data_IF_812584423454
#
_entry.id   IF_812584423454
#
_cell.length_a   1.000
_cell.length_b   1.000
_cell.length_c   1.000
_cell.angle_alpha   90.00
_cell.angle_beta   90.00
_cell.angle_gamma   90.00
#
_symmetry.space_group_name_H-M   'P 1'
#
loop_
_entity.id
_entity.type
_entity.pdbx_description
1 polymer ?
#
# COMPACT_ATOMS: atom_id res chain seq x y z
N UNK A 1 -22.27 -14.93 5.16
CA UNK A 1 -23.21 -13.92 4.57
C UNK A 1 -23.47 -13.48 3.22
N UNK A 2 -24.10 -14.06 2.85
CA UNK A 2 -23.85 -13.84 0.91
C UNK A 2 -25.14 -12.83 0.51
N UNK A 3 -24.83 -11.73 -0.05
CA UNK A 3 -25.53 -10.66 -0.19
C UNK A 3 -26.23 -10.94 -1.62
N UNK A 4 -27.45 -10.39 -2.19
CA UNK A 4 -28.51 -10.79 -3.29
C UNK A 4 -27.62 -10.14 -4.43
N UNK A 5 -27.66 -11.38 -5.60
CA UNK A 5 -27.27 -11.22 -6.45
C UNK A 5 -28.50 -10.00 -7.33
N UNK A 6 -27.69 -8.83 -7.56
CA UNK A 6 -29.07 -7.77 -8.58
C UNK A 6 -29.10 -9.02 -9.60
N UNK A 7 -30.06 -9.13 -10.27
CA UNK A 7 -30.25 -9.32 -11.72
C UNK A 7 -30.79 -8.39 -12.78
N UNK A 8 -30.26 -7.09 -12.19
CA UNK A 8 -30.43 -6.45 -13.65
C UNK A 8 -29.56 -6.49 -15.19
N UNK A 9 -30.39 -6.36 -15.85
CA UNK A 9 -29.71 -6.78 -17.25
C UNK A 9 -28.45 -6.23 -18.06
N UNK A 10 -27.89 -5.43 -17.34
CA UNK A 10 -26.30 -4.93 -17.78
C UNK A 10 -25.46 -6.45 -17.72
N UNK A 11 -24.59 -6.31 -18.72
CA UNK A 11 -23.47 -7.16 -18.41
C UNK A 11 -22.56 -6.93 -16.87
N UNK A 12 -22.92 -8.14 -16.50
CA UNK A 12 -22.80 -8.79 -15.34
C UNK A 12 -20.80 -8.39 -14.68
N UNK A 13 -20.51 -7.64 -13.54
CA UNK A 13 -19.39 -7.40 -13.35
C UNK A 13 -19.42 -9.15 -12.29
N UNK A 14 -17.87 -9.39 -12.42
CA UNK A 14 -17.44 -11.00 -11.39
C UNK A 14 -17.34 -9.82 -10.50
N UNK A 15 -17.83 -9.93 -8.80
CA UNK A 15 -16.75 -9.51 -8.10
C UNK A 15 -15.72 -10.85 -7.67
N UNK A 16 -14.52 -10.37 -7.02
CA UNK A 16 -13.59 -11.65 -6.54
C UNK A 16 -13.23 -11.32 -5.79
N UNK A 17 -13.16 -10.70 -5.19
CA UNK A 17 -12.87 -9.93 -3.69
C UNK A 17 -13.36 -8.62 -2.99
N UNK A 18 -13.60 -8.39 -1.92
CA UNK A 18 -14.56 -7.68 -1.31
C UNK A 18 -13.99 -7.55 0.22
N UNK A 19 -12.78 -6.17 0.45
CA UNK A 19 -12.60 -6.23 1.90
C UNK A 19 -13.25 -4.88 2.24
N UNK A 20 -12.99 -4.44 3.44
CA UNK A 20 -13.08 -3.49 4.50
C UNK A 20 -11.92 -3.62 5.43
N UNK A 21 -11.38 -2.75 5.32
CA UNK A 21 -10.14 -2.01 6.22
C UNK A 21 -10.71 -1.14 7.47
N UNK A 22 -10.18 -1.32 8.01
CA UNK A 22 -10.35 -0.83 9.48
C UNK A 22 -8.87 0.22 9.34
N UNK A 23 -8.55 1.11 8.17
CA UNK A 23 -8.20 2.36 7.93
C UNK A 23 -8.24 3.58 8.38
N UNK A 24 -8.06 4.08 9.52
CA UNK A 24 -8.08 6.11 9.81
C UNK A 24 -7.53 6.41 9.14
N UNK A 25 -7.96 7.40 8.48
CA UNK A 25 -7.25 8.55 7.58
C UNK A 25 -7.50 9.84 8.26
N UNK A 26 -6.22 10.66 8.47
CA UNK A 26 -6.91 11.67 8.72
C UNK A 26 -7.73 12.45 8.38
N UNK A 27 -8.43 13.31 9.01
CA UNK A 27 -9.33 14.48 8.80
C UNK A 27 -9.02 15.72 8.05
N UNK A 28 -9.33 15.77 6.97
CA UNK A 28 -8.83 16.87 6.22
C UNK A 28 -8.56 16.63 4.67
N UNK A 29 -7.76 17.34 3.99
CA UNK A 29 -7.66 17.06 2.58
C UNK A 29 -6.82 16.01 1.99
N UNK A 30 -7.41 15.14 1.07
CA UNK A 30 -6.68 13.97 0.54
C UNK A 30 -5.56 14.09 -0.58
N UNK A 31 -5.12 15.26 -0.65
CA UNK A 31 -4.04 15.64 -1.38
C UNK A 31 -2.83 15.09 -1.11
N UNK A 32 -2.04 14.85 0.02
CA UNK A 32 -1.17 14.02 0.58
C UNK A 32 -1.12 12.65 0.07
N UNK A 33 -2.47 12.24 0.37
CA UNK A 33 -2.59 10.83 0.28
C UNK A 33 -3.01 10.97 -1.44
N UNK A 34 -3.07 11.55 -2.39
CA UNK A 34 -2.95 11.58 -3.60
C UNK A 34 -1.93 11.68 -4.54
N UNK A 35 -0.90 12.74 -3.81
CA UNK A 35 0.73 13.05 -4.39
C UNK A 35 1.11 11.49 -4.15
N UNK A 36 1.42 10.99 -2.94
CA UNK A 36 1.92 9.76 -2.11
C UNK A 36 1.32 8.66 -3.28
N UNK A 37 -0.31 8.09 -3.14
CA UNK A 37 -0.36 7.36 -4.68
C UNK A 37 0.18 7.52 -5.91
N UNK A 38 0.29 8.69 -6.29
CA UNK A 38 0.62 8.85 -7.84
C UNK A 38 2.43 8.49 -8.29
N UNK A 39 2.69 8.79 -6.85
CA UNK A 39 4.48 8.09 -6.82
C UNK A 39 4.32 6.83 -6.62
N UNK A 40 3.40 5.94 -6.10
CA UNK A 40 4.09 4.83 -6.67
C UNK A 40 3.76 3.91 -7.66
N UNK A 41 4.49 3.16 -7.70
CA UNK A 41 4.74 2.47 -9.05
C UNK A 41 5.01 1.02 -8.37
N UNK A 42 4.02 0.17 -8.83
CA UNK A 42 4.05 -1.24 -7.76
C UNK A 42 3.45 -2.62 -8.63
N UNK A 43 3.67 -3.61 -8.99
CA UNK A 43 3.04 -4.51 -9.22
C UNK A 43 2.91 -5.20 -8.07
N UNK A 44 1.72 -5.25 -7.48
CA UNK A 44 1.23 -5.86 -6.30
C UNK A 44 0.60 -7.01 -6.32
N UNK A 45 0.10 -7.63 -7.37
CA UNK A 45 -0.15 -9.17 -7.97
C UNK A 45 1.11 -9.85 -7.66
N UNK A 46 2.06 -9.49 -8.45
CA UNK A 46 3.67 -10.21 -8.57
C UNK A 46 4.03 -9.95 -6.71
N UNK A 47 3.82 -9.22 -6.22
CA UNK A 47 4.71 -8.95 -4.70
C UNK A 47 3.54 -9.73 -3.51
N UNK A 48 2.32 -9.39 -3.99
CA UNK A 48 1.44 -10.91 -3.23
C UNK A 48 1.85 -12.70 -3.49
N UNK A 49 2.06 -12.63 -4.57
CA UNK A 49 2.40 -13.98 -5.21
C UNK A 49 3.82 -14.71 -4.50
N UNK A 50 4.96 -13.01 -4.42
CA UNK A 50 6.24 -13.63 -3.94
C UNK A 50 6.09 -13.96 -2.43
N UNK A 51 4.84 -12.87 -1.54
CA UNK A 51 5.00 -13.12 -0.36
C UNK A 51 4.31 -14.55 -0.26
N UNK A 52 3.25 -15.48 -1.29
CA UNK A 52 2.78 -16.05 -0.52
C UNK A 52 3.63 -17.41 -0.78
N UNK A 53 4.42 -17.71 -1.41
CA UNK A 53 5.10 -18.71 -1.90
C UNK A 53 6.57 -18.68 -0.76
N UNK A 54 6.62 -17.02 -0.51
CA UNK A 54 7.58 -17.25 0.65
C UNK A 54 7.13 -17.87 2.16
N UNK A 55 5.27 -17.91 2.32
CA UNK A 55 4.79 -18.71 3.23
C UNK A 55 4.73 -17.75 4.43
N UNK A 56 5.16 -16.46 4.55
CA UNK A 56 4.68 -15.99 5.00
C UNK A 56 3.06 -15.21 5.43
N UNK A 57 2.95 -15.41 6.44
CA UNK A 57 1.43 -14.98 7.41
C UNK A 57 1.24 -14.07 8.49
N UNK A 58 2.59 -14.07 8.79
CA UNK A 58 2.61 -12.86 10.11
C UNK A 58 3.95 -11.81 9.94
N UNK A 59 3.69 -10.30 10.14
CA UNK A 59 4.72 -9.55 10.58
C UNK A 59 4.81 -8.99 12.18
N UNK A 60 5.74 -9.21 12.34
CA UNK A 60 6.04 -8.80 13.76
C UNK A 60 7.05 -7.23 13.61
N UNK A 61 7.12 -6.39 14.73
CA UNK A 61 8.07 -5.53 14.55
C UNK A 61 9.15 -5.56 15.93
N UNK A 62 10.33 -5.91 15.73
CA UNK A 62 11.33 -5.62 17.09
C UNK A 62 11.02 -4.18 17.60
N UNK A 63 11.33 -4.07 18.50
CA UNK A 63 11.52 -2.96 18.92
C UNK A 63 12.51 -2.11 18.66
N UNK A 64 13.87 -2.48 18.18
CA UNK A 64 14.90 -2.36 17.55
C UNK A 64 14.26 -1.46 16.20
N UNK A 65 13.31 -2.24 15.68
CA UNK A 65 12.51 -1.71 14.04
C UNK A 65 11.90 -0.47 14.35
N UNK A 66 10.81 -0.43 15.38
CA UNK A 66 10.18 0.76 16.29
C UNK A 66 11.20 1.94 16.35
N UNK A 67 11.44 2.01 16.85
CA UNK A 67 12.69 3.02 17.45
C UNK A 67 13.76 3.47 15.95
N UNK A 68 13.67 2.99 15.34
CA UNK A 68 13.93 3.03 14.01
C UNK A 68 13.89 3.61 12.91
N UNK A 69 12.19 3.28 12.63
CA UNK A 69 10.77 4.12 12.31
C UNK A 69 10.88 5.51 12.74
N UNK A 70 10.70 5.36 14.29
CA UNK A 70 10.79 6.72 14.61
C UNK A 70 11.54 7.47 14.69
N UNK A 71 12.30 7.54 14.08
CA UNK A 71 14.11 8.54 13.91
C UNK A 71 14.19 8.66 12.19
N UNK A 72 13.83 7.62 11.34
CA UNK A 72 14.44 7.56 9.97
C UNK A 72 13.61 7.46 8.81
N UNK A 73 11.81 7.14 9.09
CA UNK A 73 10.99 6.46 8.37
C UNK A 73 9.99 7.50 8.76
N UNK A 74 8.96 7.49 9.67
CA UNK A 74 7.85 7.85 9.47
C UNK A 74 7.41 9.06 10.71
N UNK A 75 6.48 9.53 11.30
CA UNK A 75 5.73 10.25 12.09
C UNK A 75 5.84 9.29 13.53
N UNK A 76 6.91 9.61 14.16
CA UNK A 76 7.18 8.51 15.53
C UNK A 76 6.16 8.98 16.17
N UNK A 77 4.79 8.86 16.52
CA UNK A 77 4.22 9.17 17.32
C UNK A 77 2.88 8.27 17.12
N UNK A 78 3.56 6.93 16.27
CA UNK A 78 2.55 5.72 16.02
C UNK A 78 2.96 4.55 17.04
N UNK A 79 1.83 4.07 17.32
CA UNK A 79 1.98 2.99 18.28
C UNK A 79 2.53 1.96 17.48
N UNK A 80 3.12 0.69 18.15
CA UNK A 80 3.72 -0.31 17.67
C UNK A 80 3.05 -1.15 17.14
N UNK A 81 1.69 -1.59 17.53
CA UNK A 81 0.74 -2.14 17.40
C UNK A 81 0.14 -2.09 16.10
N UNK A 82 -0.18 -0.19 15.54
CA UNK A 82 -0.82 0.21 14.85
C UNK A 82 0.06 0.52 13.69
N UNK A 83 1.33 -0.11 13.50
CA UNK A 83 2.55 0.36 12.57
C UNK A 83 2.38 -1.11 12.02
N UNK A 84 2.15 -2.22 13.09
CA UNK A 84 2.85 -3.40 12.82
C UNK A 84 1.31 -3.74 11.91
N UNK A 85 0.52 -3.61 12.12
CA UNK A 85 -1.45 -3.60 11.57
C UNK A 85 -0.97 -3.32 10.02
N UNK A 86 -0.82 -2.34 10.26
CA UNK A 86 -0.41 -1.17 9.08
C UNK A 86 0.33 -1.95 8.00
N UNK A 87 1.74 -2.21 8.32
CA UNK A 87 2.68 -2.82 7.88
C UNK A 87 2.22 -4.64 7.33
N UNK A 88 1.43 -5.45 7.81
CA UNK A 88 1.14 -6.43 8.01
C UNK A 88 -0.69 -6.48 6.66
N UNK A 89 -1.49 -5.47 6.77
CA UNK A 89 -2.21 -5.14 5.60
C UNK A 89 -1.25 -4.43 4.62
N UNK A 90 -0.12 -3.82 4.68
CA UNK A 90 0.51 -3.53 2.90
C UNK A 90 1.46 -4.83 2.78
N UNK A 91 1.56 -5.57 3.10
CA UNK A 91 1.98 -6.51 2.71
C UNK A 91 1.16 -8.00 2.59
N UNK A 92 0.09 -8.49 3.24
CA UNK A 92 -0.75 -9.61 2.99
C UNK A 92 -2.09 -9.33 2.08
N UNK A 93 -2.34 -7.93 2.58
CA UNK A 93 -3.72 -7.82 1.76
C UNK A 93 -3.40 -6.57 0.19
N UNK A 94 -2.39 -5.95 0.16
CA UNK A 94 -2.16 -4.75 -0.59
C UNK A 94 -1.34 -5.18 -1.56
N UNK A 95 -0.51 -6.22 -1.20
CA UNK A 95 0.96 -6.34 -2.14
C UNK A 95 2.16 -5.04 -2.37
N UNK A 96 2.09 -4.23 -1.06
CA UNK A 96 2.77 -3.06 -1.47
C UNK A 96 4.53 -3.32 -0.73
N UNK A 97 4.64 -4.43 -0.32
CA UNK A 97 5.88 -5.11 0.02
C UNK A 97 6.82 -6.11 -1.05
N UNK A 98 7.82 -5.26 -1.83
CA UNK A 98 8.28 -6.18 -1.89
C UNK A 98 9.52 -6.89 -1.52
N UNK A 99 9.64 -8.39 -1.80
CA UNK A 99 10.83 -8.79 -1.42
C UNK A 99 11.81 -8.93 -1.85
N UNK A 100 13.41 -7.77 -1.93
CA UNK A 100 14.52 -7.81 -2.98
C UNK A 100 15.27 -8.94 -2.83
N UNK A 101 15.36 -9.58 -1.77
CA UNK A 101 16.30 -10.26 -1.13
C UNK A 101 15.66 -11.61 0.12
N UNK A 102 16.29 -12.68 0.71
CA UNK A 102 15.88 -13.21 2.05
C UNK A 102 15.68 -12.65 3.05
N UNK A 103 15.87 -11.88 3.03
CA UNK A 103 17.00 -10.45 4.03
C UNK A 103 16.48 -9.14 4.36
N UNK A 104 16.27 -8.39 3.40
CA UNK A 104 15.84 -7.36 2.39
C UNK A 104 14.50 -7.23 1.46
N UNK A 105 13.25 -5.90 1.77
CA UNK A 105 12.45 -5.66 1.10
C UNK A 105 12.05 -3.57 1.58
N UNK A 106 11.06 -3.42 0.29
CA UNK A 106 10.95 -2.05 0.32
C UNK A 106 9.40 -2.18 0.94
N UNK A 107 8.75 -1.52 0.99
CA UNK A 107 7.61 -0.90 1.19
C UNK A 107 7.34 0.24 0.51
N UNK A 108 6.64 0.02 -0.50
CA UNK A 108 6.00 1.23 -1.44
C UNK A 108 7.46 1.71 -2.56
N UNK A 109 8.28 0.92 -2.75
CA UNK A 109 9.37 0.78 -3.52
C UNK A 109 10.07 2.78 -2.72
N UNK A 110 9.91 2.57 -1.72
CA UNK A 110 10.60 3.84 -0.64
C UNK A 110 11.56 3.45 0.44
N UNK A 111 10.42 3.04 1.46
CA UNK A 111 10.79 2.24 2.76
C UNK A 111 11.58 1.23 2.73
N UNK A 112 13.17 1.26 3.30
CA UNK A 112 14.31 -0.04 3.21
C UNK A 112 13.72 -0.65 4.52
N UNK A 113 13.75 -1.92 4.38
CA UNK A 113 14.18 -3.00 5.93
C UNK A 113 14.63 -4.13 5.62
N UNK A 114 15.09 -4.38 6.55
CA UNK A 114 15.82 -5.34 6.72
C UNK A 114 15.15 -6.40 8.05
N UNK A 115 14.85 -7.62 7.40
CA UNK A 115 13.96 -9.19 8.10
C UNK A 115 14.53 -9.92 8.18
N UNK A 116 14.44 -10.77 9.32
CA UNK A 116 14.50 -12.60 9.44
C UNK A 116 12.87 -13.17 9.63
N UNK A 117 13.34 -13.89 8.10
CA UNK A 117 12.19 -15.31 8.66
C UNK A 117 12.12 -16.16 9.75
N UNK A 118 10.78 -16.59 10.13
CA UNK A 118 10.96 -17.88 11.29
C UNK A 118 9.60 -18.61 10.77
N UNK A 119 9.98 -19.64 10.29
CA UNK A 119 8.60 -20.14 10.06
C UNK A 119 7.60 -19.42 9.03
N UNK A 120 6.46 -18.94 9.28
CA UNK A 120 5.50 -18.22 8.65
C UNK A 120 5.55 -16.47 9.33
N UNK A 121 6.56 -16.44 10.36
CA UNK A 121 6.68 -15.24 10.26
C UNK A 121 8.19 -14.40 9.56
N UNK A 122 7.52 -12.77 9.27
CA UNK A 122 8.65 -12.42 9.40
C UNK A 122 8.65 -11.29 10.26
N UNK A 123 10.05 -11.34 10.69
CA UNK A 123 10.41 -9.93 11.78
C UNK A 123 11.34 -9.45 10.93
N UNK A 124 10.36 -7.82 11.36
CA UNK A 124 11.23 -6.74 10.68
C UNK A 124 12.12 -6.10 11.74
N UNK A 125 13.92 -6.18 11.68
CA UNK A 125 14.52 -6.60 12.48
C UNK A 125 14.79 -4.80 12.83
N UNK A 126 15.19 -4.19 10.99
CA UNK A 126 15.43 -2.76 11.32
C UNK A 126 15.02 -1.86 10.37
N UNK A 127 14.54 -0.22 10.28
CA UNK A 127 14.36 0.32 9.08
C UNK A 127 15.75 1.40 8.60
N UNK A 128 15.81 1.01 7.48
CA UNK A 128 17.01 2.18 6.89
C UNK A 128 16.84 3.81 6.40
N UNK A 129 15.20 3.63 6.56
CA UNK A 129 14.81 5.20 6.05
C UNK A 129 14.29 5.17 4.83
N UNK A 130 13.78 5.82 4.03
CA UNK A 130 13.19 6.08 3.00
C UNK A 130 14.01 6.58 1.78
N UNK A 131 13.96 5.86 0.71
CA UNK A 131 15.01 5.99 -0.33
C UNK A 131 14.70 7.70 -0.80
N UNK A 132 13.61 8.16 -1.01
CA UNK A 132 13.31 9.96 -1.36
C UNK A 132 13.97 10.82 -0.48
N UNK A 133 14.33 10.31 0.69
CA UNK A 133 14.93 10.77 1.73
C UNK A 133 16.46 10.83 1.52
N UNK A 134 17.00 9.77 1.26
CA UNK A 134 18.70 9.37 1.56
C UNK A 134 18.17 8.47 0.36
N UNK A 135 18.84 9.06 -0.91
CA UNK A 135 19.10 8.35 -2.11
C UNK A 135 20.02 7.11 -2.04
N UNK A 136 21.03 7.25 -1.32
CA UNK A 136 22.00 6.25 -1.05
C UNK A 136 21.15 4.92 -0.65
N UNK A 137 20.18 5.22 0.15
CA UNK A 137 20.02 3.46 0.27
C UNK A 137 19.29 3.35 -1.22
N UNK A 138 18.88 3.46 -2.20
CA UNK A 138 18.98 2.95 -3.86
C UNK A 138 19.21 1.91 -4.03
N UNK A 139 21.12 1.87 -3.60
CA UNK A 139 21.85 0.56 -4.01
C UNK A 139 21.63 -0.15 -2.85
N UNK A 140 20.61 -1.03 -2.20
CA UNK A 140 20.67 -1.63 -1.23
C UNK A 140 21.27 -3.06 -1.17
N UNK A 141 22.10 -3.47 -2.46
CA UNK A 141 22.65 -4.44 -1.96
C UNK A 141 24.62 -3.92 -1.91
N UNK A 142 24.85 -2.79 -1.86
CA UNK A 142 25.76 -2.48 -1.01
C UNK A 142 25.47 -1.66 0.08
N UNK A 143 24.26 -1.60 0.75
CA UNK A 143 24.08 -1.64 2.09
C UNK A 143 24.76 -2.74 2.57
N UNK A 144 24.52 -3.87 2.74
CA UNK A 144 24.83 -5.27 3.24
C UNK A 144 26.61 -5.30 3.29
N UNK A 145 27.51 -4.63 2.44
CA UNK A 145 28.74 -4.53 2.72
C UNK A 145 29.29 -3.12 3.74
N UNK A 146 28.34 -2.30 3.42
CA UNK A 146 28.63 -0.73 4.13
C UNK A 146 28.68 -1.48 5.85
N UNK A 147 26.97 -2.09 5.95
CA UNK A 147 27.18 -1.79 7.25
C UNK A 147 28.38 -3.59 8.10
N UNK A 148 28.66 -4.26 7.12
CA UNK A 148 29.86 -5.04 7.63
C UNK A 148 31.29 -4.40 7.91
N UNK A 149 30.77 -3.30 7.38
CA UNK A 149 32.55 -2.86 7.32
C UNK A 149 32.67 -1.04 7.91
N UNK A 150 31.61 -0.78 8.24
CA UNK A 150 31.65 0.99 8.47
C UNK A 150 29.84 0.82 9.05
N UNK A 151 30.28 0.17 11.17
CA UNK A 151 29.56 0.64 11.78
C UNK A 151 29.95 1.99 12.00
N UNK A 152 28.50 2.51 12.19
CA UNK A 152 28.76 4.00 12.23
C UNK A 152 28.67 5.65 11.59
N UNK A 153 29.19 5.33 10.18
CA UNK A 153 29.24 6.65 9.80
C UNK A 153 28.15 7.67 8.48
N UNK A 154 27.05 6.50 8.29
CA UNK A 154 26.21 7.09 7.67
C UNK A 154 24.57 7.54 8.70
N UNK A 155 24.89 8.54 9.02
CA UNK A 155 24.28 9.26 9.60
C UNK A 155 22.48 9.44 9.14
N UNK A 156 21.67 8.19 8.58
CA UNK A 156 20.29 8.23 8.44
C UNK A 156 18.95 8.68 9.24
N UNK A 157 19.50 9.13 10.30
CA UNK A 157 18.50 10.10 11.09
C UNK A 157 17.94 11.28 9.85
N UNK A 158 16.98 11.57 10.88
CA UNK A 158 15.53 12.59 10.43
C UNK A 158 15.71 13.81 11.89
N UNK A 159 15.52 14.62 11.09
CA UNK A 159 15.22 15.94 11.90
C UNK A 159 13.90 15.63 12.60
N UNK A 160 13.51 16.43 13.61
CA UNK A 160 11.90 16.13 14.14
C UNK A 160 10.96 17.07 13.26
N UNK A 161 11.28 17.99 12.31
CA UNK A 161 10.56 18.56 11.29
C UNK A 161 10.54 17.07 9.96
N UNK A 162 11.86 16.96 9.87
CA UNK A 162 11.79 16.24 8.49
C UNK A 162 10.66 15.27 9.01
N UNK A 163 11.16 14.70 9.90
CA UNK A 163 9.78 13.06 10.78
C UNK A 163 8.30 13.50 10.39
N UNK A 164 8.27 15.00 11.48
CA UNK A 164 6.74 15.52 11.66
C UNK A 164 5.78 15.79 10.00
N UNK A 165 7.03 15.79 9.01
CA UNK A 165 6.44 15.97 7.17
C UNK A 165 6.24 14.31 6.96
N UNK A 166 6.37 13.83 7.11
CA UNK A 166 6.70 12.46 6.55
C UNK A 166 5.01 11.96 6.41
N UNK A 167 5.12 11.66 5.36
CA UNK A 167 3.02 11.16 5.44
C UNK A 167 3.61 9.36 5.69
N UNK A 168 2.28 8.59 6.75
CA UNK A 168 2.35 7.28 7.21
C UNK A 168 1.70 7.21 5.60
N UNK A 169 1.81 5.88 5.06
CA UNK A 169 1.67 5.40 4.04
C UNK A 169 0.36 4.62 4.16
N UNK A 170 -0.20 5.53 3.06
CA UNK A 170 -1.93 5.46 2.98
C UNK A 170 -2.92 4.05 2.71
N UNK A 171 -3.84 3.31 3.84
CA UNK A 171 -4.51 2.45 3.51
C UNK A 171 -5.78 2.66 3.04
N UNK A 172 -6.19 2.02 2.11
CA UNK A 172 -7.36 2.62 1.54
C UNK A 172 -8.63 1.26 2.75
N UNK A 173 -9.47 2.06 2.96
CA UNK A 173 -10.64 1.77 3.75
C UNK A 173 -11.60 0.44 3.13
N UNK A 174 -11.63 0.43 1.54
CA UNK A 174 -12.12 -0.57 1.17
C UNK A 174 -11.70 -0.82 -0.22
N UNK A 175 -11.45 -2.38 -0.29
CA UNK A 175 -10.75 -2.33 -1.70
C UNK A 175 -11.82 -3.76 -2.38
N UNK A 176 -11.96 -3.62 -3.69
CA UNK A 176 -12.63 -4.63 -4.49
C UNK A 176 -11.92 -5.35 -5.78
N UNK A 177 -11.63 -6.45 -5.65
CA UNK A 177 -11.20 -6.87 -6.94
C UNK A 177 -12.21 -7.78 -7.82
N UNK A 178 -12.45 -7.06 -8.80
CA UNK A 178 -13.27 -7.24 -9.72
C UNK A 178 -13.06 -7.95 -11.55
N UNK A 179 -13.62 -8.65 -12.13
CA UNK A 179 -13.21 -8.74 -13.89
C UNK A 179 -14.15 -8.51 -14.25
N UNK A 180 -13.80 -7.81 -15.20
CA UNK A 180 -14.39 -7.32 -16.79
C UNK A 180 -14.84 -8.30 -18.18
N UNK A 181 -14.86 -8.04 -19.10
CA UNK A 181 -14.47 -9.43 -20.33
C UNK A 181 -13.29 -9.70 -20.14
N UNK A 182 -12.20 -9.23 -20.20
CA UNK A 182 -10.99 -9.02 -20.49
C UNK A 182 -9.88 -8.79 -19.54
N UNK A 183 -9.95 -7.57 -18.36
CA UNK A 183 -8.86 -6.79 -17.98
C UNK A 183 -9.74 -7.27 -16.10
N UNK A 184 -8.92 -7.69 -15.81
CA UNK A 184 -8.72 -7.78 -13.98
C UNK A 184 -8.83 -6.47 -13.55
N UNK A 185 -9.72 -5.90 -12.59
CA UNK A 185 -9.61 -4.66 -11.65
C UNK A 185 -9.28 -4.75 -10.13
N UNK A 186 -8.59 -3.99 -9.77
CA UNK A 186 -8.51 -3.41 -8.46
C UNK A 186 -9.06 -2.25 -8.40
N UNK A 187 -9.99 -1.69 -7.56
CA UNK A 187 -10.59 -0.43 -7.26
C UNK A 187 -9.92 -0.30 -5.41
N UNK A 188 -8.77 0.08 -5.01
CA UNK A 188 -8.79 0.69 -4.05
C UNK A 188 -9.62 2.03 -3.69
N UNK A 189 -10.29 2.35 -2.52
CA UNK A 189 -10.91 3.92 -2.01
C UNK A 189 -10.38 4.23 -0.73
N UNK A 190 -9.65 5.28 -0.82
CA UNK A 190 -9.37 5.78 0.17
C UNK A 190 -10.21 7.30 0.74
N UNK A 191 -11.05 7.12 1.72
CA UNK A 191 -12.08 8.41 2.39
C UNK A 191 -12.00 8.95 3.13
N UNK A 192 -12.29 10.23 3.71
CA UNK A 192 -13.04 10.59 4.89
C UNK A 192 -14.11 11.20 4.84
N UNK A 193 -14.41 12.09 5.82
CA UNK A 193 -16.34 12.50 5.89
C UNK A 193 -16.47 12.94 4.81
N UNK A 194 -15.67 13.89 3.73
CA UNK A 194 -15.97 14.79 3.15
C UNK A 194 -15.69 14.60 1.83
N UNK A 195 -14.94 13.75 1.45
CA UNK A 195 -14.61 13.56 -0.16
C UNK A 195 -13.82 11.86 0.06
N UNK A 196 -13.45 11.32 -1.27
CA UNK A 196 -12.85 10.08 -1.52
C UNK A 196 -11.66 10.15 -2.57
N UNK A 197 -10.90 9.35 -2.82
CA UNK A 197 -9.58 8.94 -3.70
C UNK A 197 -9.97 7.93 -4.28
N UNK A 198 -10.17 7.20 -5.07
CA UNK A 198 -9.92 5.69 -5.68
C UNK A 198 -8.31 5.92 -6.79
N UNK A 199 -7.73 4.84 -6.03
CA UNK A 199 -6.50 3.88 -7.07
C UNK A 199 -7.78 2.88 -7.68
N UNK A 200 -7.58 2.69 -9.25
CA UNK A 200 -7.72 2.18 -10.30
C UNK A 200 -6.77 1.40 -10.75
N UNK A 201 -6.37 -0.32 -10.68
CA UNK A 201 -5.51 -0.77 -11.36
C UNK A 201 -5.98 -1.98 -11.96
N UNK A 202 -5.54 -1.90 -13.20
CA UNK A 202 -5.85 -2.44 -14.65
C UNK A 202 -5.20 -3.74 -14.76
N UNK A 203 -5.51 -5.17 -15.11
CA UNK A 203 -4.64 -5.89 -15.61
C UNK A 203 -5.02 -6.63 -16.66
N UNK A 204 -4.32 -6.67 -17.84
CA UNK A 204 -4.98 -7.09 -19.13
C UNK A 204 -3.86 -8.02 -19.84
N UNK A 205 -4.06 -8.93 -20.74
CA UNK A 205 -3.16 -9.41 -21.66
C UNK A 205 -2.23 -8.41 -22.76
N UNK A 206 -2.79 -7.44 -22.90
CA UNK A 206 -1.68 -6.13 -23.42
C UNK A 206 -0.84 -5.21 -22.31
N UNK A 207 -1.03 -5.82 -21.01
CA UNK A 207 -0.38 -4.96 -20.03
C UNK A 207 -1.06 -4.11 -18.95
N UNK A 208 -0.46 -3.53 -17.94
CA UNK A 208 -1.46 -3.17 -17.18
C UNK A 208 -0.94 -1.91 -17.05
N UNK A 209 -2.40 -1.04 -16.30
CA UNK A 209 -2.63 -0.09 -16.39
C UNK A 209 -3.28 0.72 -14.50
N UNK A 210 -3.31 1.89 -14.38
CA UNK A 210 -3.28 2.51 -13.06
C UNK A 210 -3.56 3.88 -13.47
N UNK A 211 -4.59 4.31 -12.80
CA UNK A 211 -5.18 5.74 -12.68
C UNK A 211 -5.84 6.51 -11.13
N UNK A 212 -6.03 7.16 -10.96
CA UNK A 212 -6.23 8.20 -9.47
C UNK A 212 -7.40 9.43 -10.31
N UNK A 213 -8.40 9.26 -9.35
CA UNK A 213 -9.31 9.54 -9.58
C UNK A 213 -10.61 10.20 -8.08
N UNK A 214 -11.34 11.21 -8.22
CA UNK A 214 -12.07 11.48 -7.31
C UNK A 214 -13.10 11.21 -8.38
N UNK A 215 -14.65 11.12 -7.66
CA UNK A 215 -15.76 11.33 -8.35
C UNK A 215 -16.58 12.58 -9.02
N UNK A 216 -16.04 13.63 -8.37
CA UNK A 216 -16.08 15.17 -8.87
C UNK A 216 -15.27 15.31 -10.50
N UNK A 217 -14.30 14.50 -10.79
CA UNK A 217 -13.54 14.86 -11.43
C UNK A 217 -14.09 14.41 -12.94
N UNK A 218 -14.29 15.40 -13.87
CA UNK A 218 -15.30 15.58 -15.21
C UNK A 218 -14.59 15.05 -16.03
N UNK A 219 -12.88 14.61 -16.30
CA UNK A 219 -12.15 14.60 -17.33
C UNK A 219 -11.83 12.34 -17.34
N UNK A 220 -12.49 12.03 -16.50
CA UNK A 220 -11.95 10.81 -16.25
C UNK A 220 -13.33 9.92 -16.62
N UNK A 221 -12.49 9.33 -18.52
CA UNK A 221 -13.61 8.40 -18.40
C UNK A 221 -13.52 6.93 -17.65
N UNK A 222 -14.86 6.57 -16.69
CA UNK A 222 -14.79 4.98 -16.20
C UNK A 222 -15.34 4.27 -16.93
N UNK A 223 -14.57 2.96 -17.11
CA UNK A 223 -15.32 2.03 -17.72
C UNK A 223 -17.04 1.65 -16.80
N UNK A 224 -18.18 0.94 -17.62
CA UNK A 224 -18.99 0.50 -17.39
C UNK A 224 -19.27 -0.16 -15.86
N UNK A 225 -17.75 -1.28 -15.85
CA UNK A 225 -18.11 -2.10 -14.85
C UNK A 225 -17.62 -1.34 -13.80
N UNK A 226 -16.31 -0.46 -13.96
CA UNK A 226 -16.16 0.39 -12.69
C UNK A 226 -16.92 1.18 -12.40
N UNK A 227 -18.06 2.14 -12.79
CA UNK A 227 -19.05 2.56 -12.29
C UNK A 227 -19.98 1.42 -11.52
N UNK A 228 -20.33 0.59 -12.08
CA UNK A 228 -20.66 -0.16 -11.41
C UNK A 228 -19.77 -0.65 -9.88
N UNK A 229 -18.64 -1.25 -9.95
CA UNK A 229 -17.78 -1.07 -9.01
C UNK A 229 -18.39 -0.35 -7.73
N UNK A 230 -17.59 0.52 -8.44
CA UNK A 230 -17.92 2.40 -7.23
C UNK A 230 -19.29 2.15 -6.61
N UNK A 231 -20.02 1.30 -7.09
CA UNK A 231 -21.99 1.75 -6.24
C UNK A 231 -21.85 0.47 -5.35
N UNK A 232 -21.09 -1.04 -5.87
CA UNK A 232 -21.16 -2.09 -4.55
C UNK A 232 -20.36 -1.32 -3.85
N UNK A 233 -19.11 -0.33 -3.58
CA UNK A 233 -18.69 0.23 -2.69
C UNK A 233 -19.42 1.20 -2.01
N UNK A 234 -20.33 1.65 -2.28
CA UNK A 234 -21.08 2.89 -1.55
C UNK A 234 -21.20 4.17 -1.95
N UNK A 235 -20.30 4.32 -3.23
CA UNK A 235 -20.10 5.59 -4.01
C UNK A 235 -20.22 5.95 -5.14
N UNK A 236 -21.78 5.47 -5.69
CA UNK A 236 -22.54 5.13 -6.60
C UNK A 236 -23.33 6.79 -6.46
N UNK A 237 -23.09 7.38 -7.85
CA UNK A 237 -23.34 8.47 -8.10
C UNK A 237 -25.67 8.05 -8.00
N UNK A 238 -25.98 8.73 -6.56
CA UNK A 238 -27.64 8.65 -7.13
C UNK A 238 -27.62 10.43 -7.64
N UNK A 239 -27.18 10.02 -8.76
CA UNK A 239 -28.22 10.90 -9.56
C UNK A 239 -29.78 11.11 -9.46
N UNK A 240 -29.85 11.68 -8.59
CA UNK A 240 -31.67 12.64 -9.21
C UNK A 240 -31.38 13.60 -9.75
#
# INVERSE_FOLDING_TARGET
MQEPIDRSGGKRIDILDFKKIDAVLPDGDLSDVEIYLRSLTLDADRNLRIFERAGIKKIHLTKHAKDRWDSRVGPANIEEADLTERITTMSLDLGRIELLSKECGLIDNDIVFIYEKHNDQMNIVTFYGRISHRPALHDVKQLKIFNYKELDDANFELTRNELNEQILPPVPQKRLKYKGSFVLYTLDAYANQTDAIFHLTEVSPQGSGQSYFRLRDTDIRLSKSTVKALRYLGYGRTQK
#
